data_IF_105214606737
#
_entry.id   IF_105214606737
#
_cell.length_a   1.000
_cell.length_b   1.000
_cell.length_c   1.000
_cell.angle_alpha   90.00
_cell.angle_beta   90.00
_cell.angle_gamma   90.00
#
_symmetry.space_group_name_H-M   'P 1'
#
loop_
_entity.id
_entity.type
_entity.pdbx_description
1 polymer ?
#
# COMPACT_ATOMS: atom_id res chain seq x y z
N UNK A 1 -2.78 -13.34 2.01
CA UNK A 1 -2.91 -12.13 2.18
C UNK A 1 -4.15 -12.12 0.53
N UNK A 2 -5.27 -11.26 0.43
CA UNK A 2 -6.18 -11.27 -0.60
C UNK A 2 -5.96 -10.17 -1.28
N UNK A 3 -5.93 -10.82 -3.04
CA UNK A 3 -6.35 -9.57 -3.88
C UNK A 3 -7.49 -9.15 -4.10
N UNK A 4 -7.63 -7.33 -4.20
CA UNK A 4 -8.95 -7.07 -4.84
C UNK A 4 -8.98 -7.19 -6.45
N UNK A 5 -9.82 -7.88 -6.76
CA UNK A 5 -9.73 -7.78 -8.12
C UNK A 5 -10.08 -7.45 -9.43
N UNK A 6 -9.21 -6.21 -9.20
CA UNK A 6 -9.39 -5.01 -9.98
C UNK A 6 -7.91 -4.40 -10.11
N UNK A 7 -7.83 -4.71 -11.43
CA UNK A 7 -6.52 -3.52 -12.44
C UNK A 7 -6.58 -2.43 -12.49
N UNK A 8 -6.04 -1.40 -12.18
CA UNK A 8 -5.20 -0.47 -12.78
C UNK A 8 -4.30 -0.45 -13.54
N UNK A 9 -4.50 0.51 -14.82
CA UNK A 9 -3.48 0.48 -15.87
C UNK A 9 -3.25 1.69 -15.95
N UNK A 10 -4.32 2.74 -15.87
CA UNK A 10 -4.04 4.13 -15.82
C UNK A 10 -4.96 5.21 -14.79
N UNK A 11 -4.06 6.31 -14.54
CA UNK A 11 -4.60 7.67 -13.97
C UNK A 11 -4.36 7.76 -12.49
N UNK A 12 -5.40 8.34 -11.34
CA UNK A 12 -4.76 8.47 -10.45
C UNK A 12 -6.14 8.20 -9.45
N UNK A 13 -6.14 7.31 -8.55
CA UNK A 13 -6.67 6.37 -7.90
C UNK A 13 -6.72 6.52 -6.71
N UNK A 14 -7.83 6.21 -5.91
CA UNK A 14 -8.28 6.07 -4.11
C UNK A 14 -9.01 5.00 -3.98
N UNK A 15 -7.82 4.09 -3.01
CA UNK A 15 -8.85 2.73 -2.50
C UNK A 15 -8.86 3.34 -1.05
N UNK A 16 -10.28 2.54 -0.94
CA UNK A 16 -10.61 3.43 0.99
C UNK A 16 -11.00 2.24 1.50
N UNK A 17 -10.56 1.65 2.84
CA UNK A 17 -11.48 1.00 3.31
C UNK A 17 -11.20 0.87 5.05
N UNK A 18 -11.87 0.55 5.54
CA UNK A 18 -12.02 0.46 7.37
C UNK A 18 -11.25 -0.79 7.76
N UNK A 19 -10.21 -0.25 8.88
CA UNK A 19 -9.83 -1.76 9.95
C UNK A 19 -11.04 -1.45 10.74
N UNK A 20 -11.49 -3.11 10.88
CA UNK A 20 -12.73 -3.09 11.54
C UNK A 20 -12.57 -4.03 12.74
N UNK A 21 -11.87 -5.42 12.64
CA UNK A 21 -10.92 -6.13 13.50
C UNK A 21 -9.72 -6.29 13.15
N UNK A 22 -8.28 -5.66 13.65
CA UNK A 22 -6.99 -6.02 13.38
C UNK A 22 -6.15 -6.47 14.61
N UNK A 23 -5.55 -7.54 14.20
CA UNK A 23 -4.31 -8.44 15.27
C UNK A 23 -3.34 -7.53 15.04
N UNK A 24 -2.23 -8.91 15.07
CA UNK A 24 -1.09 -8.80 14.30
C UNK A 24 -0.60 -8.63 13.33
N UNK A 25 0.01 -7.81 12.80
CA UNK A 25 0.63 -8.05 11.31
C UNK A 25 -0.49 -7.43 10.23
N UNK A 26 -1.99 -7.22 10.66
CA UNK A 26 -2.90 -6.97 9.89
C UNK A 26 -2.27 -5.60 8.83
N UNK A 27 -2.95 -5.80 7.60
CA UNK A 27 -2.13 -4.54 6.41
C UNK A 27 -2.98 -4.49 5.15
N UNK A 28 -2.13 -3.54 4.30
CA UNK A 28 -2.89 -3.25 3.20
C UNK A 28 -1.87 -2.39 2.17
N UNK A 29 -2.29 -2.74 0.97
CA UNK A 29 -1.46 -2.72 -0.02
C UNK A 29 -1.19 -2.69 -1.57
N UNK A 30 -0.25 -2.73 -2.46
CA UNK A 30 -0.58 -2.83 -3.81
C UNK A 30 0.61 -4.24 -4.13
N UNK A 31 -0.21 -5.03 -5.47
CA UNK A 31 1.09 -6.12 -5.88
C UNK A 31 0.91 -5.39 -7.35
N UNK A 32 2.35 -5.88 -8.13
CA UNK A 32 1.88 -6.25 -9.78
C UNK A 32 1.01 -7.05 -10.19
N UNK A 33 0.14 -6.18 -11.06
CA UNK A 33 -1.10 -6.98 -11.55
C UNK A 33 -0.64 -8.52 -12.28
N UNK A 34 1.05 -8.50 -12.73
CA UNK A 34 1.41 -9.65 -13.60
C UNK A 34 2.39 -10.48 -12.87
N UNK A 35 1.92 -10.90 -11.56
CA UNK A 35 2.07 -11.39 -10.55
C UNK A 35 1.54 -13.17 -10.80
N UNK A 36 1.64 -14.18 -10.91
CA UNK A 36 1.04 -15.32 -10.58
C UNK A 36 0.57 -15.61 -9.52
N UNK A 37 1.83 -15.25 -8.83
CA UNK A 37 1.87 -15.77 -7.26
C UNK A 37 1.75 -14.86 -6.10
N UNK A 38 0.86 -14.67 -5.24
CA UNK A 38 1.16 -13.61 -4.23
C UNK A 38 1.45 -14.63 -3.63
N UNK A 39 2.89 -13.86 -3.13
CA UNK A 39 3.84 -13.51 -2.02
C UNK A 39 3.53 -12.94 -0.44
N UNK A 40 3.74 -13.99 0.66
CA UNK A 40 3.76 -12.97 1.72
C UNK A 40 4.48 -11.94 1.87
N UNK A 41 4.21 -10.57 2.59
CA UNK A 41 5.04 -9.58 2.75
C UNK A 41 6.01 -9.37 2.81
N UNK A 42 6.42 -10.61 3.89
CA UNK A 42 7.67 -11.07 5.49
C UNK A 42 8.87 -11.82 4.66
N UNK A 43 8.16 -12.25 3.20
CA UNK A 43 9.03 -12.99 2.73
C UNK A 43 10.42 -12.50 1.71
N UNK A 44 11.28 -12.35 2.65
CA UNK A 44 12.50 -11.67 2.53
C UNK A 44 13.97 -12.35 1.69
N UNK A 45 13.48 -13.83 1.91
CA UNK A 45 14.11 -14.82 0.44
C UNK A 45 14.09 -15.06 -0.54
N UNK A 46 13.27 -13.88 -0.86
CA UNK A 46 12.51 -13.98 -2.58
C UNK A 46 12.60 -13.21 -3.27
N UNK A 47 13.29 -11.72 -3.03
CA UNK A 47 13.20 -10.36 -3.08
C UNK A 47 12.65 -10.32 -4.90
N UNK A 48 13.20 -11.45 -5.67
CA UNK A 48 13.00 -11.20 -7.32
C UNK A 48 11.62 -11.63 -7.42
N UNK A 49 10.93 -12.03 -6.79
CA UNK A 49 9.53 -12.81 -6.48
C UNK A 49 8.49 -12.23 -5.84
N UNK A 50 8.83 -11.13 -5.20
CA UNK A 50 7.91 -10.37 -4.68
C UNK A 50 7.73 -9.08 -5.00
N UNK A 51 6.59 -8.68 -6.01
CA UNK A 51 6.44 -7.84 -6.48
C UNK A 51 5.44 -6.34 -6.03
N UNK A 52 5.35 -6.87 -4.39
CA UNK A 52 4.56 -6.27 -3.31
C UNK A 52 5.10 -4.71 -2.84
N UNK A 53 3.79 -4.17 -2.29
CA UNK A 53 4.32 -2.70 -1.32
C UNK A 53 3.06 -3.20 -0.13
N UNK A 54 3.32 -3.00 0.60
CA UNK A 54 2.74 -3.44 1.74
C UNK A 54 2.80 -2.58 2.73
N UNK A 55 1.67 -2.14 3.67
CA UNK A 55 1.81 -0.94 4.77
C UNK A 55 0.96 -2.48 5.82
N UNK A 56 2.10 -2.65 6.75
CA UNK A 56 1.55 -4.04 7.83
C UNK A 56 1.96 -3.25 9.26
N UNK A 57 0.27 -3.33 10.21
CA UNK A 57 0.79 -2.66 11.44
C UNK A 57 1.66 -0.85 11.20
N UNK A 58 2.49 -0.55 11.67
CA UNK A 58 3.51 0.15 11.30
C UNK A 58 4.79 0.47 10.67
N UNK A 59 4.70 -0.67 9.54
CA UNK A 59 5.89 -0.97 8.73
C UNK A 59 5.65 -0.85 6.97
N UNK A 60 5.89 0.15 6.33
CA UNK A 60 6.09 -0.17 5.17
C UNK A 60 7.38 -1.09 4.62
N UNK A 61 7.30 -2.19 3.73
CA UNK A 61 7.54 -3.34 3.12
C UNK A 61 7.57 -3.32 1.56
N UNK A 62 8.19 -2.62 1.06
CA UNK A 62 8.62 -2.93 -0.11
C UNK A 62 9.47 -3.86 -1.11
N UNK A 63 9.18 -4.80 -1.40
CA UNK A 63 9.31 -5.60 -2.67
C UNK A 63 9.83 -6.71 -0.85
N UNK A 64 9.31 -7.13 0.17
CA UNK A 64 9.26 -7.51 1.07
C UNK A 64 10.58 -7.14 2.25
N UNK A 65 10.73 -5.91 1.78
CA UNK A 65 11.74 -5.02 3.09
C UNK A 65 11.64 -3.90 3.51
N UNK A 66 10.83 -4.61 4.94
CA UNK A 66 10.67 -3.46 6.02
C UNK A 66 11.71 -1.82 5.85
N UNK A 67 10.70 -0.70 5.13
CA UNK A 67 11.09 0.36 5.41
C UNK A 67 10.93 1.35 6.73
N UNK A 68 12.42 1.71 7.15
CA UNK A 68 13.14 2.40 8.54
C UNK A 68 13.33 3.63 8.22
N UNK A 69 12.33 5.32 8.69
CA UNK A 69 13.00 6.24 8.70
C UNK A 69 11.95 7.16 9.13
N UNK A 70 10.49 6.98 8.59
CA UNK A 70 9.53 7.91 9.11
C UNK A 70 8.74 7.49 10.39
N UNK A 71 8.57 8.45 10.84
CA UNK A 71 7.25 8.46 12.16
C UNK A 71 6.16 8.18 11.44
N UNK A 72 5.40 6.65 11.36
CA UNK A 72 4.58 6.56 10.97
C UNK A 72 3.60 6.39 11.96
N UNK A 73 1.89 6.49 11.81
CA UNK A 73 1.09 5.63 12.61
C UNK A 73 0.80 4.44 12.16
N UNK A 74 0.34 3.96 13.21
CA UNK A 74 0.16 2.51 13.65
C UNK A 74 -1.09 2.40 12.99
N UNK A 75 -1.58 1.31 12.06
CA UNK A 75 -3.12 1.17 11.78
C UNK A 75 -3.53 0.25 13.14
N UNK A 76 -4.97 1.01 13.30
CA UNK A 76 -5.38 0.42 14.80
C UNK A 76 -7.21 0.30 14.21
N UNK A 77 -7.84 -0.57 15.07
CA UNK A 77 -9.09 -0.74 15.05
C UNK A 77 -9.65 0.67 14.19
N UNK A 78 -10.77 0.81 13.68
CA UNK A 78 -11.92 2.19 13.18
C UNK A 78 -10.80 2.82 12.39
N UNK A 79 -9.67 2.60 12.34
CA UNK A 79 -9.42 3.27 11.28
C UNK A 79 -9.69 3.49 9.90
N UNK A 80 -9.43 4.79 9.23
CA UNK A 80 -9.99 4.26 7.34
C UNK A 80 -8.50 4.77 6.99
N UNK A 81 -8.19 3.77 6.03
CA UNK A 81 -7.07 3.28 5.34
C UNK A 81 -7.30 3.78 3.79
N UNK A 82 -6.60 4.96 3.45
CA UNK A 82 -6.47 5.21 2.00
C UNK A 82 -5.58 4.85 1.56
N UNK A 83 -5.41 4.10 0.40
CA UNK A 83 -3.81 3.68 -0.57
C UNK A 83 -4.14 4.77 -1.92
N UNK A 84 -3.34 5.76 -2.31
CA UNK A 84 -3.76 6.52 -3.48
C UNK A 84 -2.18 6.24 -4.31
N UNK A 85 -2.78 5.65 -6.16
CA UNK A 85 -2.03 5.64 -6.59
C UNK A 85 -2.09 6.36 -7.85
N UNK A 86 -0.44 6.64 -8.30
CA UNK A 86 -0.63 7.66 -9.53
C UNK A 86 0.32 7.17 -10.69
N UNK A 87 -0.47 6.83 -11.19
CA UNK A 87 0.13 6.14 -12.70
C UNK A 87 -0.04 7.35 -13.74
N UNK A 88 -0.14 8.59 -13.67
CA UNK A 88 0.01 9.76 -14.49
C UNK A 88 1.84 10.21 -13.95
N UNK A 89 1.77 10.52 -12.90
CA UNK A 89 2.74 10.81 -12.62
C UNK A 89 4.45 9.89 -13.21
N UNK A 90 5.15 10.50 -13.65
CA UNK A 90 6.66 9.66 -14.16
C UNK A 90 7.46 10.20 -12.75
N UNK A 91 8.20 9.04 -12.21
CA UNK A 91 7.80 8.11 -12.23
C UNK A 91 6.35 7.72 -11.16
N UNK A 92 5.71 6.46 -11.49
CA UNK A 92 4.58 6.09 -11.05
C UNK A 92 4.78 6.27 -9.70
N UNK A 93 3.63 6.64 -8.72
CA UNK A 93 3.66 6.27 -7.24
C UNK A 93 2.80 6.21 -6.08
N UNK A 94 3.07 5.06 -5.13
CA UNK A 94 1.89 4.83 -4.41
C UNK A 94 1.99 5.88 -3.14
N UNK A 95 1.38 5.87 -2.53
CA UNK A 95 0.97 6.90 -0.72
C UNK A 95 -0.39 6.18 -0.30
N UNK A 96 -0.39 6.07 1.31
CA UNK A 96 -0.88 6.06 2.06
C UNK A 96 -1.51 6.89 3.14
N UNK A 97 -2.45 6.93 3.29
CA UNK A 97 -3.61 8.03 4.24
C UNK A 97 -4.25 7.08 5.59
N UNK A 98 -4.09 7.66 7.11
CA UNK A 98 -5.07 7.17 7.95
C UNK A 98 -5.93 7.99 8.75
N UNK A 99 -6.88 7.63 8.40
CA UNK A 99 -8.22 9.58 8.72
C UNK A 99 -7.72 10.54 8.09
N UNK A 100 -7.79 10.35 6.51
CA UNK A 100 -7.06 11.32 5.78
C UNK A 100 -6.31 11.99 5.71
N UNK A 101 -5.33 11.76 6.94
CA UNK A 101 -3.89 12.10 7.00
C UNK A 101 -2.88 10.99 6.36
N UNK A 102 -2.41 11.92 5.20
CA UNK A 102 -1.16 11.39 4.34
C UNK A 102 -0.14 10.29 5.29
N UNK A 103 0.61 9.74 5.37
CA UNK A 103 1.46 9.01 6.21
C UNK A 103 2.92 9.88 5.44
N UNK A 104 3.76 9.84 6.13
CA UNK A 104 5.01 10.54 5.88
C UNK A 104 6.25 9.89 5.04
N UNK A 105 5.52 9.28 4.00
CA UNK A 105 6.18 8.38 2.95
C UNK A 105 5.66 8.02 1.77
N UNK A 106 6.55 7.92 0.40
CA UNK A 106 5.97 7.44 -0.26
C UNK A 106 6.75 6.34 -1.02
N UNK A 107 6.09 5.74 -2.13
CA UNK A 107 6.89 4.88 -3.03
C UNK A 107 6.97 5.30 -4.26
N UNK A 108 8.01 5.41 -5.04
CA UNK A 108 8.02 6.07 -6.58
C UNK A 108 8.84 4.55 -7.47
N UNK A 109 7.95 4.77 -8.53
CA UNK A 109 8.72 3.88 -9.90
C UNK A 109 7.65 2.23 -9.46
N UNK A 110 6.46 2.38 -8.84
CA UNK A 110 5.31 1.16 -8.66
C UNK A 110 5.44 0.71 -10.24
N UNK A 111 5.40 -0.43 -10.28
CA UNK A 111 4.71 -1.47 -11.87
C UNK A 111 3.31 -0.35 -12.27
N UNK A 112 3.59 -0.63 -13.54
CA UNK A 112 2.58 0.25 -14.28
C UNK A 112 1.18 -0.37 -14.56
N UNK A 113 0.86 -1.51 -13.58
CA UNK A 113 -0.32 -2.32 -13.67
C UNK A 113 -0.77 -2.87 -12.64
N UNK A 114 -1.04 -2.54 -11.63
CA UNK A 114 -1.17 -2.90 -9.87
C UNK A 114 -2.59 -3.16 -9.68
N UNK A 115 -2.86 -4.02 -8.49
CA UNK A 115 -4.13 -4.25 -7.70
C UNK A 115 -3.65 -4.30 -6.20
N UNK A 116 -5.02 -4.22 -5.56
CA UNK A 116 -4.70 -3.50 -4.30
C UNK A 116 -4.70 -4.74 -4.17
N UNK A 117 -4.34 -5.10 -2.30
CA UNK A 117 -4.29 -6.25 -1.49
C UNK A 117 -4.54 -6.08 -0.27
N UNK A 118 -5.53 -7.24 0.61
CA UNK A 118 -5.17 -6.83 2.16
C UNK A 118 -4.84 -8.33 2.65
N UNK A 119 -4.05 -7.76 3.98
CA UNK A 119 -3.14 -8.56 4.55
C UNK A 119 -4.14 -8.85 6.13
N UNK A 120 -4.68 -10.26 6.04
CA UNK A 120 -5.41 -10.74 7.14
C UNK A 120 -4.36 -11.89 7.50
N UNK A 121 -4.14 -12.07 8.95
CA UNK A 121 -3.31 -13.16 9.49
C UNK A 121 -4.09 -13.60 10.53
N UNK A 122 -4.60 -13.27 11.03
CA UNK A 122 -6.07 -13.95 12.07
C UNK A 122 -6.99 -14.37 11.18
N UNK A 123 -7.90 -15.28 11.49
CA UNK A 123 -9.08 -15.96 11.12
C UNK A 123 -9.98 -14.65 11.57
N UNK A 124 -9.74 -13.70 12.69
CA UNK A 124 -10.77 -12.37 13.19
C UNK A 124 -10.27 -11.29 12.53
N UNK A 125 -9.49 -11.78 11.46
CA UNK A 125 -9.21 -10.11 11.33
C UNK A 125 -10.26 -9.60 10.20
N UNK A 126 -10.80 -8.28 10.07
CA UNK A 126 -11.11 -8.08 9.06
C UNK A 126 -10.96 -6.32 8.66
N UNK A 127 -11.44 -6.66 6.94
CA UNK A 127 -11.45 -5.19 6.58
C UNK A 127 -12.61 -4.77 6.13
N UNK A 128 -13.37 -3.50 6.20
CA UNK A 128 -14.77 -3.27 5.68
C UNK A 128 -14.36 -2.17 3.88
N UNK A 129 -14.08 -2.91 3.03
CA UNK A 129 -13.61 -2.12 1.73
C UNK A 129 -14.87 -0.91 2.11
N UNK A 130 -14.76 0.06 1.59
CA UNK A 130 -15.48 1.50 1.37
C UNK A 130 -16.09 2.12 0.13
N UNK A 131 -14.69 2.34 -0.81
CA UNK A 131 -14.82 2.61 -2.39
C UNK A 131 -13.46 2.84 -2.88
N UNK A 132 -13.65 2.46 -4.15
CA UNK A 132 -13.01 2.60 -5.49
C UNK A 132 -13.24 4.04 -6.14
N UNK A 133 -12.43 5.03 -6.01
CA UNK A 133 -12.77 5.92 -6.92
C UNK A 133 -11.66 6.89 -7.66
N UNK A 134 -11.52 7.62 -8.97
CA UNK A 134 -10.70 8.08 -9.31
C UNK A 134 -10.58 9.36 -8.80
N UNK A 135 -9.47 9.98 -8.63
CA UNK A 135 -9.06 11.50 -8.61
C UNK A 135 -8.81 12.03 -9.23
N UNK A 136 -8.49 13.82 -9.46
CA UNK A 136 -8.06 14.75 -10.54
C UNK A 136 -6.59 14.84 -10.12
N UNK A 137 -5.82 14.16 -9.24
CA UNK A 137 -4.53 14.84 -8.71
C UNK A 137 -3.92 13.54 -7.48
N UNK A 138 -2.68 13.41 -7.64
CA UNK A 138 -2.26 12.53 -6.83
C UNK A 138 -1.66 13.38 -5.22
N UNK A 139 -0.77 12.46 -4.42
CA UNK A 139 -0.72 12.82 -3.60
C UNK A 139 0.54 14.18 -4.14
N UNK A 140 0.95 15.36 -3.07
CA UNK A 140 1.67 16.14 -3.11
C UNK A 140 3.02 15.92 -1.95
N UNK A 141 3.73 14.93 -3.57
CA UNK A 141 5.21 14.83 -2.72
C UNK A 141 5.80 16.03 -2.40
N UNK A 142 5.81 16.58 -2.38
CA UNK A 142 6.74 17.70 -1.26
C UNK A 142 6.88 18.43 -0.38
N UNK A 143 5.79 17.36 0.09
CA UNK A 143 5.02 17.81 1.93
C UNK A 143 6.10 16.72 1.78
N UNK A 144 6.65 15.28 1.57
CA UNK A 144 7.16 14.22 2.13
C UNK A 144 9.16 14.68 1.76
N UNK A 145 9.19 14.30 3.16
CA UNK A 145 10.71 14.34 3.29
C UNK A 145 11.79 13.34 1.79
N UNK A 146 12.55 13.85 1.31
CA UNK A 146 13.33 12.82 0.41
C UNK A 146 13.55 11.47 0.61
N UNK A 147 14.30 11.60 2.18
CA UNK A 147 14.84 10.21 2.83
C UNK A 147 13.66 9.30 3.13
N UNK A 148 12.21 9.99 2.82
CA UNK A 148 11.09 8.61 3.06
C UNK A 148 10.41 8.23 1.83
N UNK A 149 11.07 8.92 0.50
CA UNK A 149 10.49 8.60 -0.12
C UNK A 149 11.92 7.52 -1.39
N UNK A 150 10.85 6.37 -1.05
CA UNK A 150 11.32 5.27 -0.93
C UNK A 150 11.33 4.58 -3.06
N UNK A 151 12.28 3.75 -3.30
CA UNK A 151 12.09 3.00 -4.67
C UNK A 151 11.50 1.85 -4.54
N UNK A 152 10.69 0.96 -5.61
CA UNK A 152 10.05 0.23 -6.09
C UNK A 152 11.65 -0.38 -6.73
N UNK A 153 12.51 -0.63 -5.85
CA UNK A 153 14.05 -1.45 -6.37
C UNK A 153 13.90 -3.11 -5.92
#
# INVERSE_FOLDING_TARGET
MVVFDRELTYGVWRFLAKATKSNTAFGIGIIDANQSEIQHPFRINNRLNNSSICFVGKMLYVKGIGKIGAVVKEIQNGDQIGIVIDLQRIPHTFSLTINATTQPFCVTHIPDNVKFVFILISMNDEWKFIQLNELKAGVDLSKIDEKSRYKFE
#
